data_IF_800768993620
#
_entry.id   IF_800768993620
#
_cell.length_a   1.000
_cell.length_b   1.000
_cell.length_c   1.000
_cell.angle_alpha   90.00
_cell.angle_beta   90.00
_cell.angle_gamma   90.00
#
_symmetry.space_group_name_H-M   'P 1'
#
loop_
_entity.id
_entity.type
_entity.pdbx_description
1 polymer ?
#
# COMPACT_ATOMS: atom_id res chain seq x y z
N UNK A 1 -11.20 40.59 4.30
CA UNK A 1 -10.21 38.99 3.28
C UNK A 1 -10.65 37.74 3.87
N UNK A 2 -11.60 37.38 2.64
CA UNK A 2 -11.82 36.52 2.58
C UNK A 2 -11.15 35.13 2.88
N UNK A 3 -11.22 34.11 3.51
CA UNK A 3 -10.42 33.10 4.50
C UNK A 3 -10.33 32.18 3.70
N UNK A 4 -9.72 31.46 2.46
CA UNK A 4 -10.05 30.00 2.14
C UNK A 4 -9.39 29.12 2.50
N UNK A 5 -10.33 27.72 3.19
CA UNK A 5 -10.22 26.90 3.61
C UNK A 5 -9.59 25.57 2.81
N UNK A 6 -8.97 25.22 2.79
CA UNK A 6 -8.19 24.14 2.16
C UNK A 6 -8.92 22.49 2.68
N UNK A 7 -9.79 22.13 2.10
CA UNK A 7 -10.12 20.75 2.60
C UNK A 7 -9.37 19.37 2.12
N UNK A 8 -8.41 19.25 3.20
CA UNK A 8 -7.35 18.02 2.68
C UNK A 8 -8.55 16.44 2.73
N UNK A 9 -8.48 17.17 0.93
CA UNK A 9 -9.58 15.50 0.86
C UNK A 9 -8.30 14.66 0.64
N UNK A 10 -8.08 13.09 0.63
CA UNK A 10 -6.93 12.57 0.17
C UNK A 10 -7.47 11.68 -1.75
N UNK A 11 -7.05 11.98 -1.95
CA UNK A 11 -6.91 11.33 -3.53
C UNK A 11 -5.95 9.99 -3.57
N UNK A 12 -6.27 8.82 -3.95
CA UNK A 12 -5.35 7.64 -4.05
C UNK A 12 -4.88 7.44 -5.26
N UNK A 13 -3.96 7.63 -5.42
CA UNK A 13 -2.73 7.02 -6.87
C UNK A 13 -3.31 5.80 -8.09
N UNK A 14 -4.13 5.11 -7.03
CA UNK A 14 -5.23 4.08 -8.06
C UNK A 14 -5.95 5.14 -8.63
N UNK A 15 -6.98 5.77 -8.09
CA UNK A 15 -8.15 6.12 -8.38
C UNK A 15 -7.55 7.37 -9.66
N UNK A 16 -6.54 7.81 -9.07
CA UNK A 16 -6.27 9.08 -10.07
C UNK A 16 -5.48 8.26 -11.49
N UNK A 17 -4.65 7.32 -11.26
CA UNK A 17 -3.98 6.66 -12.68
C UNK A 17 -5.23 5.91 -13.30
N UNK A 18 -6.17 5.46 -12.61
CA UNK A 18 -7.82 4.85 -13.30
C UNK A 18 -8.53 6.18 -13.92
N UNK A 19 -8.71 6.84 -13.68
CA UNK A 19 -9.54 8.22 -14.00
C UNK A 19 -8.78 8.91 -14.99
N UNK A 20 -7.41 9.21 -15.35
CA UNK A 20 -6.31 8.97 -16.56
C UNK A 20 -6.41 8.51 -17.18
N UNK A 21 -6.81 6.83 -17.26
CA UNK A 21 -6.67 5.85 -17.99
C UNK A 21 -8.12 5.96 -19.10
N UNK A 22 -8.96 6.50 -18.64
CA UNK A 22 -10.28 6.81 -18.76
C UNK A 22 -10.87 7.85 -19.39
N UNK A 23 -11.23 7.71 -21.08
CA UNK A 23 -10.84 8.85 -21.88
C UNK A 23 -12.54 9.72 -21.70
N UNK A 24 -13.57 8.95 -21.65
CA UNK A 24 -14.59 9.36 -21.07
C UNK A 24 -15.03 10.11 -19.35
N UNK A 25 -13.80 9.43 -18.52
CA UNK A 25 -13.94 10.24 -17.28
C UNK A 25 -12.73 11.41 -17.59
N UNK A 26 -11.60 11.44 -18.13
CA UNK A 26 -11.11 12.63 -18.59
C UNK A 26 -11.88 14.09 -19.17
N UNK A 27 -12.80 13.45 -20.20
CA UNK A 27 -13.77 14.12 -20.16
C UNK A 27 -15.00 15.06 -19.79
N UNK A 28 -15.24 14.17 -18.85
CA UNK A 28 -16.19 14.79 -17.55
C UNK A 28 -15.63 15.47 -16.78
N UNK A 29 -14.43 15.30 -16.49
CA UNK A 29 -13.58 15.89 -15.68
C UNK A 29 -13.32 17.82 -16.51
N UNK A 30 -13.04 17.78 -17.82
CA UNK A 30 -12.82 18.08 -18.72
C UNK A 30 -13.93 19.73 -18.28
N UNK A 31 -15.22 18.87 -18.70
CA UNK A 31 -16.24 19.55 -18.84
C UNK A 31 -16.68 19.83 -17.51
N UNK A 32 -16.49 19.32 -16.42
CA UNK A 32 -16.80 20.45 -15.05
C UNK A 32 -16.00 21.27 -14.58
N UNK A 33 -14.28 21.08 -14.91
CA UNK A 33 -13.58 22.42 -15.13
C UNK A 33 -14.09 23.62 -16.33
N UNK A 34 -14.10 23.40 -17.06
CA UNK A 34 -15.11 24.59 -18.19
C UNK A 34 -16.13 24.87 -17.51
N UNK A 35 -17.22 24.28 -16.72
CA UNK A 35 -18.12 25.40 -15.98
C UNK A 35 -17.82 25.71 -15.06
N UNK A 36 -17.04 25.10 -14.15
CA UNK A 36 -16.33 26.23 -12.77
C UNK A 36 -15.87 27.22 -13.38
N UNK A 37 -14.50 27.06 -14.55
CA UNK A 37 -14.36 28.67 -14.99
C UNK A 37 -15.20 29.58 -16.07
N UNK A 38 -16.25 29.46 -16.62
CA UNK A 38 -17.87 29.85 -16.55
C UNK A 38 -18.73 30.51 -15.58
N UNK A 39 -18.53 29.59 -14.79
CA UNK A 39 -19.41 30.69 -13.85
C UNK A 39 -18.42 31.58 -12.96
N UNK A 40 -17.40 32.29 -13.07
CA UNK A 40 -16.68 32.69 -12.27
C UNK A 40 -16.48 32.72 -10.66
N UNK A 41 -17.12 31.08 -10.18
CA UNK A 41 -16.72 30.67 -9.29
C UNK A 41 -15.27 30.77 -8.29
N UNK A 42 -15.72 30.97 -7.08
CA UNK A 42 -14.19 30.80 -6.66
C UNK A 42 -13.93 29.20 -6.11
N UNK A 43 -12.45 29.13 -6.32
CA UNK A 43 -12.18 27.62 -7.01
C UNK A 43 -12.21 26.67 -5.81
N UNK A 44 -13.65 26.08 -6.25
CA UNK A 44 -13.81 24.95 -5.77
C UNK A 44 -14.19 23.53 -6.87
N UNK A 45 -13.42 23.30 -7.30
CA UNK A 45 -13.23 22.27 -8.31
C UNK A 45 -13.14 21.25 -7.75
N UNK A 46 -12.52 21.32 -6.43
CA UNK A 46 -13.19 19.68 -5.66
C UNK A 46 -14.04 19.74 -4.55
N UNK A 47 -14.82 20.09 -4.69
CA UNK A 47 -16.16 20.19 -4.44
C UNK A 47 -17.29 19.43 -5.43
N UNK A 48 -17.19 19.92 -6.43
CA UNK A 48 -18.31 19.71 -7.62
C UNK A 48 -17.79 18.37 -8.00
N UNK A 49 -16.70 18.20 -7.90
CA UNK A 49 -15.53 17.07 -8.47
C UNK A 49 -16.56 15.76 -7.49
N UNK A 50 -16.47 16.53 -6.22
CA UNK A 50 -16.81 15.47 -5.41
C UNK A 50 -18.66 14.87 -5.17
N UNK A 51 -19.29 15.59 -5.54
CA UNK A 51 -20.51 15.85 -6.05
C UNK A 51 -20.84 14.30 -7.33
N UNK A 52 -20.23 15.11 -7.98
CA UNK A 52 -20.47 14.14 -9.10
C UNK A 52 -19.96 12.66 -8.92
N UNK A 53 -18.56 12.56 -8.72
CA UNK A 53 -17.83 10.95 -7.82
C UNK A 53 -19.73 10.50 -6.70
N UNK A 54 -20.06 11.33 -6.11
CA UNK A 54 -20.66 11.01 -5.02
C UNK A 54 -22.11 10.11 -6.20
N UNK A 55 -22.56 10.80 -6.78
CA UNK A 55 -23.52 10.41 -8.50
C UNK A 55 -22.92 9.11 -9.16
N UNK A 56 -21.64 8.97 -9.46
CA UNK A 56 -21.16 7.73 -9.94
C UNK A 56 -20.43 6.87 -8.90
N UNK A 57 -21.03 7.14 -7.22
CA UNK A 57 -20.85 5.70 -6.30
C UNK A 57 -22.49 5.94 -6.00
N UNK A 58 -23.35 6.50 -6.27
CA UNK A 58 -24.64 5.70 -6.01
C UNK A 58 -25.07 4.91 -6.89
N UNK A 59 -24.35 3.99 -8.25
CA UNK A 59 -24.74 2.91 -8.87
C UNK A 59 -23.67 2.01 -8.45
N UNK A 60 -22.86 1.71 -7.31
CA UNK A 60 -21.54 1.58 -6.86
C UNK A 60 -22.02 0.64 -5.38
N UNK A 61 -23.38 0.32 -5.05
CA UNK A 61 -23.64 -0.12 -4.06
C UNK A 61 -23.27 -1.95 -4.62
N UNK A 62 -22.39 -2.58 -3.54
CA UNK A 62 -21.73 -3.65 -3.60
C UNK A 62 -20.61 -3.83 -5.21
N UNK A 63 -19.85 -3.66 -4.49
CA UNK A 63 -18.65 -4.32 -3.76
C UNK A 63 -17.72 -4.23 -2.52
N UNK A 64 -17.71 -5.04 -1.66
CA UNK A 64 -17.65 -5.35 -0.70
C UNK A 64 -15.35 -5.58 -1.05
N UNK A 65 -15.18 -4.20 -0.84
CA UNK A 65 -13.27 -4.32 -0.63
C UNK A 65 -13.10 -5.45 0.19
N UNK A 66 -13.25 -6.61 -0.61
CA UNK A 66 -12.53 -8.14 0.61
C UNK A 66 -11.01 -7.61 0.43
N UNK A 67 -10.73 -7.40 1.49
CA UNK A 67 -9.40 -7.18 1.55
C UNK A 67 -8.50 -8.62 1.18
N UNK A 68 -8.56 -8.84 -0.18
CA UNK A 68 -7.88 -10.10 -0.55
C UNK A 68 -6.67 -9.42 -0.30
N UNK A 69 -5.94 -10.95 0.12
CA UNK A 69 -4.55 -10.52 1.21
C UNK A 69 -3.60 -9.88 0.68
N UNK A 70 -3.09 -8.46 1.04
CA UNK A 70 -1.98 -7.79 0.17
C UNK A 70 -1.10 -8.81 0.57
N UNK A 71 -0.43 -9.31 -0.33
CA UNK A 71 0.70 -10.38 -0.41
C UNK A 71 1.81 -8.90 -0.03
N UNK A 72 2.43 -9.06 0.66
CA UNK A 72 3.93 -8.20 0.89
C UNK A 72 4.60 -8.53 -0.14
N UNK A 73 4.75 -9.51 -0.68
CA UNK A 73 6.17 -9.93 -1.82
C UNK A 73 5.99 -9.21 -3.16
N UNK A 74 4.83 -8.31 -3.10
CA UNK A 74 4.82 -7.82 -4.80
C UNK A 74 5.44 -6.42 -4.42
N UNK A 75 4.92 -5.62 -2.64
CA UNK A 75 5.22 -4.32 -2.77
C UNK A 75 6.70 -3.83 -2.68
N UNK A 76 7.45 -5.06 -1.92
CA UNK A 76 8.80 -4.94 -1.70
C UNK A 76 9.69 -4.35 -3.19
N UNK A 77 9.20 -4.21 -4.40
CA UNK A 77 9.35 -3.62 -5.61
C UNK A 77 9.04 -2.72 -5.86
N UNK A 78 7.78 -2.11 -5.88
CA UNK A 78 7.45 -1.08 -5.65
C UNK A 78 8.44 0.01 -5.06
N UNK A 79 8.15 -0.31 -3.99
CA UNK A 79 8.63 0.07 -2.64
C UNK A 79 10.10 0.74 -2.75
N UNK A 80 10.85 -0.27 -3.56
CA UNK A 80 12.64 0.08 -3.59
C UNK A 80 12.60 0.97 -5.20
N UNK A 81 11.57 0.64 -6.07
CA UNK A 81 11.44 1.59 -7.48
C UNK A 81 11.15 3.01 -7.11
N UNK A 82 10.19 3.00 -6.14
CA UNK A 82 10.02 4.28 -5.27
C UNK A 82 10.87 5.40 -4.37
N UNK A 83 11.62 4.56 -3.83
CA UNK A 83 13.14 4.64 -3.24
C UNK A 83 14.13 5.09 -3.62
N UNK A 84 14.20 4.22 -4.76
CA UNK A 84 15.53 4.99 -5.50
C UNK A 84 15.32 5.97 -6.68
N UNK A 85 13.87 6.07 -7.25
CA UNK A 85 13.01 7.36 -7.69
C UNK A 85 13.99 8.82 -7.03
N UNK A 86 12.93 8.75 -5.41
CA UNK A 86 13.46 9.77 -4.67
C UNK A 86 14.76 10.15 -4.36
N UNK A 87 15.97 8.90 -4.30
CA UNK A 87 16.87 9.24 -4.09
C UNK A 87 17.62 10.43 -5.37
N UNK A 88 17.17 9.46 -6.33
CA UNK A 88 17.93 10.08 -7.85
C UNK A 88 17.46 11.41 -8.11
N UNK A 89 16.45 12.00 -7.71
CA UNK A 89 15.90 12.74 -7.42
C UNK A 89 16.22 13.85 -6.50
N UNK A 90 16.14 13.46 -5.44
CA UNK A 90 16.62 14.54 -4.05
C UNK A 90 18.35 14.81 -4.60
N UNK A 91 18.97 13.59 -5.02
CA UNK A 91 20.40 14.16 -5.58
C UNK A 91 20.77 14.92 -6.73
N UNK A 92 19.71 14.87 -7.92
CA UNK A 92 19.75 16.19 -8.42
C UNK A 92 19.48 17.26 -8.00
N UNK A 93 18.50 17.22 -7.64
CA UNK A 93 17.78 18.75 -6.99
C UNK A 93 18.63 18.92 -5.21
N UNK A 94 19.58 18.30 -4.68
CA UNK A 94 20.28 18.61 -4.02
C UNK A 94 19.41 18.66 -2.57
N UNK A 95 18.13 17.94 -2.48
CA UNK A 95 16.89 17.74 -1.49
C UNK A 95 16.97 16.69 -0.67
N UNK A 96 17.64 17.77 0.69
CA UNK A 96 17.68 16.05 1.82
C UNK A 96 16.32 15.72 2.56
N UNK A 97 14.85 16.43 2.05
CA UNK A 97 14.39 16.10 2.38
C UNK A 97 13.67 14.84 1.71
N UNK A 98 13.77 15.00 0.21
CA UNK A 98 13.58 13.60 -0.91
C UNK A 98 14.35 12.43 -0.51
N UNK A 99 15.81 12.84 0.47
CA UNK A 99 16.91 11.64 0.51
C UNK A 99 16.34 10.98 1.36
N UNK A 100 16.59 11.65 2.51
CA UNK A 100 15.82 11.36 3.78
C UNK A 100 14.04 10.77 4.29
N UNK A 101 13.38 10.57 2.51
CA UNK A 101 12.00 9.93 2.59
C UNK A 101 12.52 9.30 1.72
N UNK A 102 13.22 9.02 1.28
CA UNK A 102 13.79 8.01 0.31
C UNK A 102 14.21 6.63 1.31
N UNK A 103 14.98 7.20 2.42
CA UNK A 103 15.21 5.91 3.17
C UNK A 103 14.43 5.75 4.17
N UNK A 104 13.42 6.17 4.64
CA UNK A 104 11.99 6.07 5.27
C UNK A 104 11.60 4.96 4.38
N UNK A 105 11.02 5.39 3.24
CA UNK A 105 10.12 4.36 2.31
C UNK A 105 11.07 3.09 1.91
N UNK A 106 12.65 2.90 2.03
CA UNK A 106 13.41 1.83 1.88
C UNK A 106 13.16 0.97 2.98
N UNK A 107 13.06 1.69 4.55
CA UNK A 107 12.81 0.50 5.72
C UNK A 107 11.63 -0.25 5.36
N UNK A 108 12.29 -1.67 6.26
CA UNK A 108 11.43 -2.97 6.17
C UNK A 108 10.82 -2.53 7.76
N UNK A 109 9.73 -1.78 7.98
CA UNK A 109 9.17 -1.85 9.27
C UNK A 109 9.04 -3.18 10.16
N UNK A 110 8.99 -4.41 9.46
CA UNK A 110 8.91 -5.62 10.50
C UNK A 110 9.76 -7.03 9.59
N UNK A 111 10.86 -6.07 9.71
CA UNK A 111 11.89 -7.02 9.45
C UNK A 111 12.48 -7.78 10.62
N UNK A 112 12.40 -7.03 12.10
CA UNK A 112 12.82 -8.13 13.27
C UNK A 112 11.84 -8.86 13.45
N UNK A 113 10.54 -8.71 13.13
CA UNK A 113 9.29 -9.84 13.67
C UNK A 113 9.39 -10.85 12.33
N UNK A 114 9.95 -10.27 11.12
CA UNK A 114 10.36 -11.53 10.49
C UNK A 114 11.59 -12.85 10.60
N UNK A 115 12.51 -12.06 11.24
CA UNK A 115 13.33 -12.80 11.78
C UNK A 115 12.89 -13.74 12.84
N UNK A 116 12.05 -12.64 13.80
CA UNK A 116 11.35 -13.62 15.08
C UNK A 116 10.72 -15.05 14.60
N UNK A 117 9.70 -14.95 13.54
CA UNK A 117 9.10 -15.85 12.91
C UNK A 117 9.84 -16.70 12.68
N UNK A 118 10.87 -16.64 11.85
CA UNK A 118 11.16 -17.62 10.92
C UNK A 118 12.39 -18.53 12.15
N UNK A 119 12.95 -17.49 13.27
CA UNK A 119 13.81 -18.39 14.38
C UNK A 119 13.05 -19.58 15.24
N UNK A 120 11.59 -18.79 15.11
CA UNK A 120 10.51 -20.04 16.33
C UNK A 120 9.91 -21.06 15.24
N UNK A 121 10.03 -20.96 13.36
CA UNK A 121 9.38 -21.94 12.71
C UNK A 121 11.32 -23.08 12.71
N UNK A 122 12.26 -22.65 13.03
CA UNK A 122 13.49 -23.17 12.78
C UNK A 122 13.48 -24.21 14.09
N UNK A 123 13.16 -22.97 15.22
CA UNK A 123 13.10 -24.07 16.88
C UNK A 123 12.15 -25.13 16.90
N UNK A 124 10.91 -24.79 16.29
CA UNK A 124 10.11 -26.12 16.14
C UNK A 124 10.39 -27.12 15.27
N UNK A 125 10.97 -26.84 14.15
CA UNK A 125 11.61 -28.12 13.36
C UNK A 125 12.62 -29.25 14.54
N UNK A 126 13.29 -28.12 14.89
CA UNK A 126 14.43 -28.95 15.47
C UNK A 126 14.00 -29.52 16.55
N UNK A 127 13.28 -29.11 17.72
CA UNK A 127 12.51 -29.66 18.29
C UNK A 127 11.35 -31.10 18.34
N UNK A 128 10.85 -30.71 17.20
CA UNK A 128 10.16 -32.43 16.61
C UNK A 128 11.26 -33.05 15.87
N UNK A 129 12.25 -32.55 15.39
CA UNK A 129 13.13 -33.56 14.78
C UNK A 129 13.67 -34.42 16.65
N UNK A 130 14.05 -33.64 17.44
CA UNK A 130 14.17 -34.17 18.40
C UNK A 130 13.61 -35.44 19.21
N UNK A 131 12.09 -34.77 19.23
CA UNK A 131 11.45 -35.34 19.56
C UNK A 131 10.90 -36.90 18.65
N UNK A 132 10.80 -36.82 17.50
CA UNK A 132 11.15 -38.15 17.07
C UNK A 132 12.20 -38.88 17.13
N UNK A 133 13.49 -38.64 17.20
CA UNK A 133 14.50 -39.72 17.42
C UNK A 133 14.50 -39.89 18.61
N UNK A 134 14.13 -39.47 19.81
CA UNK A 134 13.73 -39.97 21.36
C UNK A 134 12.63 -40.97 21.20
N UNK A 135 12.01 -40.56 20.83
CA UNK A 135 10.61 -41.85 20.81
C UNK A 135 10.88 -43.19 19.72
N UNK A 136 11.95 -43.19 18.61
CA UNK A 136 12.52 -43.99 18.35
C UNK A 136 13.80 -44.34 18.61
N UNK A 137 14.05 -44.35 19.96
CA UNK A 137 15.18 -44.40 20.80
C UNK A 137 14.65 -45.52 21.68
N UNK A 138 13.28 -45.01 22.26
CA UNK A 138 12.33 -45.68 23.36
C UNK A 138 11.81 -47.19 22.85
N UNK A 139 11.39 -46.69 21.57
CA UNK A 139 10.53 -47.88 20.50
C UNK A 139 11.76 -49.12 20.68
N UNK A 140 12.94 -48.90 19.84
CA UNK A 140 13.89 -49.62 20.02
C UNK A 140 14.64 -50.39 20.93
N UNK A 141 14.88 -49.48 22.35
CA UNK A 141 14.81 -50.04 23.68
C UNK A 141 13.75 -51.26 24.23
N UNK A 142 12.49 -50.41 23.91
CA UNK A 142 11.50 -51.43 23.98
C UNK A 142 11.13 -52.75 23.60
N UNK A 143 11.41 -53.10 22.18
CA UNK A 143 11.25 -53.44 21.30
C UNK A 143 12.46 -55.04 21.58
N UNK A 144 13.51 -54.55 22.30
CA UNK A 144 14.88 -55.22 22.66
C UNK A 144 14.34 -55.81 23.46
N UNK A 145 13.43 -56.02 24.84
CA UNK A 145 13.43 -56.04 26.16
C UNK A 145 12.45 -57.49 25.93
N UNK A 146 11.95 -57.79 24.75
CA UNK A 146 10.89 -58.64 24.74
C UNK A 146 11.40 -59.90 24.45
#
# INVERSE_FOLDING_TARGET
>A
AKTVRFVQQGVSVRLAQALARNPAAMEAVEAAAEEADEAAAPPALLQRAQEHLQLARGRQGAFLSTSKGRQPAADSSAQRAVAELLRAQGDKLRSTLLTSLASRVAADPFAKVKKLVEALISRLLEEAHGDAEHEGFCDKEMGKSK
#
